data_IF_191965027081
#
_entry.id   IF_191965027081
#
_cell.length_a   1.000
_cell.length_b   1.000
_cell.length_c   1.000
_cell.angle_alpha   90.00
_cell.angle_beta   90.00
_cell.angle_gamma   90.00
#
_symmetry.space_group_name_H-M   'P 1'
#
loop_
_entity.id
_entity.type
_entity.pdbx_description
1 polymer ?
#
# COMPACT_ATOMS: atom_id res chain seq x y z
N UNK A 1 -3.11 7.70 2.85
CA UNK A 1 -4.21 7.53 2.44
C UNK A 1 -4.84 5.85 2.33
N UNK A 2 -6.09 5.35 2.12
CA UNK A 2 -6.68 4.32 2.27
C UNK A 2 -6.88 4.02 1.27
N UNK A 3 -7.28 3.01 -0.07
CA UNK A 3 -8.09 2.39 -0.63
C UNK A 3 -8.40 1.35 -0.33
N UNK A 4 -10.04 0.70 -0.66
CA UNK A 4 -10.39 -0.50 -0.11
C UNK A 4 -11.21 -1.19 -1.67
N UNK A 5 -10.81 -2.24 -1.77
CA UNK A 5 -11.50 -3.15 -3.23
C UNK A 5 -12.28 -4.11 -2.59
N UNK A 6 -13.61 -4.28 -3.10
CA UNK A 6 -14.77 -5.29 -2.29
C UNK A 6 -15.51 -5.64 -3.38
N UNK A 7 -16.42 -6.43 -2.62
CA UNK A 7 -17.44 -6.95 -4.43
C UNK A 7 -18.37 -5.86 -4.49
N UNK A 8 -18.54 -4.93 -3.96
CA UNK A 8 -19.67 -3.35 -3.71
C UNK A 8 -18.77 -2.50 -4.66
N UNK A 9 -17.30 -2.61 -5.31
CA UNK A 9 -16.49 -1.53 -5.94
C UNK A 9 -15.26 -1.25 -5.01
N UNK A 10 -14.76 -0.32 -5.73
CA UNK A 10 -13.36 0.67 -5.06
C UNK A 10 -14.18 1.71 -3.82
N UNK A 11 -13.85 1.52 -2.62
CA UNK A 11 -14.22 3.16 -2.02
C UNK A 11 -12.81 3.44 -1.39
N UNK A 12 -12.71 4.77 -1.48
CA UNK A 12 -12.00 6.06 -0.81
C UNK A 12 -10.49 5.95 -2.24
N UNK A 13 -11.02 5.09 -3.34
CA UNK A 13 -10.07 5.79 -4.68
C UNK A 13 -8.82 6.56 -4.30
N UNK A 14 -7.56 5.74 -4.66
CA UNK A 14 -6.40 7.05 -4.34
C UNK A 14 -6.41 7.96 -6.09
N UNK A 15 -6.30 9.30 -5.75
CA UNK A 15 -5.95 9.99 -6.69
C UNK A 15 -4.96 10.10 -6.98
N UNK A 16 -3.97 10.47 -8.63
CA UNK A 16 -3.12 10.34 -8.82
C UNK A 16 -2.06 11.19 -8.07
N UNK A 17 -2.48 12.35 -7.72
CA UNK A 17 -1.66 13.43 -6.63
C UNK A 17 -0.86 12.04 -5.57
N UNK A 18 -1.88 11.87 -4.74
CA UNK A 18 -1.85 10.93 -3.55
C UNK A 18 -0.96 10.00 -4.10
N UNK A 19 -0.87 9.31 -4.97
CA UNK A 19 -0.07 8.00 -5.48
C UNK A 19 1.29 8.88 -5.52
N UNK A 20 1.77 10.15 -6.77
CA UNK A 20 2.81 10.26 -6.80
C UNK A 20 3.74 10.96 -5.85
N UNK A 21 2.63 11.42 -4.58
CA UNK A 21 3.45 12.24 -3.54
C UNK A 21 3.95 11.08 -2.42
N UNK A 22 3.21 9.79 -2.58
CA UNK A 22 3.15 8.74 -1.75
C UNK A 22 5.07 8.16 -2.10
N UNK A 23 6.20 8.06 -0.93
CA UNK A 23 6.94 7.68 -0.62
C UNK A 23 7.05 6.05 -1.15
N UNK A 24 6.04 5.46 -0.83
CA UNK A 24 5.52 3.92 -0.36
C UNK A 24 4.43 3.63 -0.66
N UNK A 25 3.93 2.58 -1.31
CA UNK A 25 2.58 1.77 -1.35
C UNK A 25 2.67 0.68 -0.73
N UNK A 26 1.64 0.31 0.76
CA UNK A 26 1.27 -1.15 0.82
C UNK A 26 0.09 -2.06 0.57
N UNK A 27 0.40 -2.36 -0.13
CA UNK A 27 -0.66 -3.50 -0.83
C UNK A 27 -0.60 -4.96 0.08
N UNK A 28 -2.18 -4.21 1.05
CA UNK A 28 -2.53 -5.68 1.80
C UNK A 28 -3.40 -6.49 1.43
N UNK A 29 -3.29 -7.15 0.52
CA UNK A 29 -3.69 -8.32 -0.46
C UNK A 29 -4.02 -9.72 -0.20
N UNK A 30 -5.24 -10.41 -0.60
CA UNK A 30 -5.35 -11.72 -1.05
C UNK A 30 -5.54 -12.20 -2.49
N UNK A 31 -5.63 -11.64 -2.79
CA UNK A 31 -6.38 -11.30 -4.47
C UNK A 31 -5.55 -10.27 -4.95
N UNK A 32 -5.76 -10.23 -6.50
CA UNK A 32 -5.86 -9.38 -7.42
C UNK A 32 -6.56 -8.17 -7.24
N UNK A 33 -5.69 -6.77 -7.36
CA UNK A 33 -6.87 -5.75 -7.32
C UNK A 33 -6.81 -5.15 -8.64
N UNK A 34 -7.19 -4.46 -8.85
CA UNK A 34 -7.81 -3.34 -10.37
C UNK A 34 -6.84 -2.15 -9.83
N UNK A 35 -6.41 -1.96 -11.06
CA UNK A 35 -5.55 -0.50 -11.14
C UNK A 35 -4.05 -0.70 -10.74
N UNK A 36 -4.06 -1.76 -10.65
CA UNK A 36 -2.49 -2.21 -9.96
C UNK A 36 -1.31 -1.27 -10.62
N UNK A 37 -1.30 -1.11 -11.88
CA UNK A 37 -0.51 -0.27 -13.10
C UNK A 37 -0.29 1.15 -12.39
N UNK A 38 -1.17 1.76 -11.84
CA UNK A 38 -1.03 2.95 -10.95
C UNK A 38 -0.46 3.03 -9.96
N UNK A 39 0.31 2.24 -9.60
CA UNK A 39 1.78 2.03 -8.44
C UNK A 39 2.87 1.54 -8.91
N UNK A 40 3.03 1.51 -10.29
CA UNK A 40 4.28 1.37 -11.21
C UNK A 40 5.24 2.38 -10.64
N UNK A 41 7.04 2.10 -10.73
CA UNK A 41 7.72 2.75 -10.05
C UNK A 41 7.47 3.50 -8.77
N UNK A 42 6.74 3.23 -7.87
CA UNK A 42 6.89 3.06 -5.98
C UNK A 42 6.96 2.05 -5.99
N UNK A 43 8.15 2.25 -4.24
CA UNK A 43 8.37 1.21 -3.33
C UNK A 43 7.18 0.43 -2.97
N UNK A 44 7.18 -0.70 -3.43
CA UNK A 44 5.87 -1.82 -3.22
C UNK A 44 6.17 -2.81 -2.27
N UNK A 45 5.04 -2.37 -1.05
CA UNK A 45 5.30 -4.03 0.22
C UNK A 45 4.11 -4.65 -0.29
N UNK A 46 4.09 -5.38 -0.45
CA UNK A 46 2.66 -6.39 -0.32
C UNK A 46 2.29 -7.44 0.43
N UNK A 47 1.45 -7.99 1.08
CA UNK A 47 1.16 -8.46 2.46
C UNK A 47 0.03 -9.29 2.51
N UNK A 48 -0.20 -10.20 3.06
CA UNK A 48 -1.85 -10.86 3.30
C UNK A 48 -2.15 -9.71 3.80
N UNK A 49 -3.60 -9.70 3.70
CA UNK A 49 -4.16 -8.91 4.63
C UNK A 49 -4.29 -9.03 6.21
N UNK A 50 -4.49 -10.36 6.72
CA UNK A 50 -4.07 -10.88 7.88
C UNK A 50 -3.20 -10.31 8.17
N UNK A 51 -2.25 -9.67 7.91
CA UNK A 51 -0.65 -9.24 8.63
C UNK A 51 -1.13 -7.71 8.77
N UNK A 52 -2.00 -6.79 8.21
CA UNK A 52 -2.38 -5.22 8.51
C UNK A 52 -3.15 -5.53 9.38
N UNK A 53 -4.20 -6.42 9.40
CA UNK A 53 -5.03 -6.50 10.35
C UNK A 53 -4.28 -7.12 12.48
N UNK A 54 -3.53 -7.74 12.18
CA UNK A 54 -2.87 -8.66 13.69
C UNK A 54 -1.72 -7.90 13.91
N UNK A 55 -0.69 -7.15 13.09
CA UNK A 55 0.24 -6.99 13.26
C UNK A 55 0.19 -5.02 12.37
N UNK A 56 -0.53 -4.52 12.50
CA UNK A 56 -0.69 -2.95 12.22
C UNK A 56 0.52 -2.14 12.32
N UNK A 57 1.00 -1.90 13.30
CA UNK A 57 2.45 -1.24 13.89
C UNK A 57 3.63 -1.77 13.23
N UNK A 58 4.06 -3.04 13.56
CA UNK A 58 4.82 -3.75 12.39
C UNK A 58 5.14 -3.46 11.06
N UNK A 59 3.80 -3.42 10.70
CA UNK A 59 3.97 -3.38 9.09
C UNK A 59 4.45 -2.04 8.75
N UNK A 60 3.69 -1.07 9.72
CA UNK A 60 4.60 0.42 9.42
C UNK A 60 5.64 0.78 9.88
N UNK A 61 5.99 0.16 11.23
CA UNK A 61 7.96 0.07 11.48
C UNK A 61 8.47 -0.38 10.23
N UNK A 62 7.85 -1.42 9.57
CA UNK A 62 9.24 -1.80 8.29
C UNK A 62 8.69 -1.18 7.18
N UNK A 63 7.82 -0.44 6.71
CA UNK A 63 7.90 0.31 5.80
C UNK A 63 8.77 1.76 6.20
N UNK A 64 8.41 2.51 7.22
CA UNK A 64 9.56 3.27 7.73
C UNK A 64 11.01 3.10 7.49
N UNK A 65 10.98 1.78 8.47
CA UNK A 65 12.80 1.53 7.95
C UNK A 65 12.86 1.15 6.58
N UNK A 66 12.29 0.57 5.36
CA UNK A 66 12.42 0.89 4.34
C UNK A 66 12.66 2.16 3.49
N UNK A 67 11.94 3.42 4.02
CA UNK A 67 12.06 4.61 3.62
C UNK A 67 13.14 4.86 4.61
N UNK A 68 13.83 5.25 5.12
CA UNK A 68 15.21 5.12 5.84
C UNK A 68 16.32 4.99 5.52
N UNK A 69 16.28 3.35 5.07
CA UNK A 69 17.41 2.77 4.51
C UNK A 69 17.91 3.46 3.17
N UNK A 70 17.27 4.12 2.67
CA UNK A 70 18.00 4.58 1.21
C UNK A 70 18.11 5.79 1.52
N UNK A 71 18.14 6.79 2.73
CA UNK A 71 18.57 7.40 3.02
C UNK A 71 20.08 7.98 3.12
N UNK A 72 20.39 6.55 3.37
CA UNK A 72 21.82 6.41 3.26
C UNK A 72 22.51 6.00 2.63
#
# INVERSE_FOLDING_TARGET
HIETQGTIGIENELTPEQIKEADLVILAIDVKISGRERFEGKRIIQVPTEIAVKSPNKLIEKAQEIIEKQLV
#
